data_IF_906260026356
#
_entry.id   IF_906260026356
#
_cell.length_a   1.000
_cell.length_b   1.000
_cell.length_c   1.000
_cell.angle_alpha   90.00
_cell.angle_beta   90.00
_cell.angle_gamma   90.00
#
_symmetry.space_group_name_H-M   'P 1'
#
loop_
_entity.id
_entity.type
_entity.pdbx_description
1 polymer ?
#
# COMPACT_ATOMS: atom_id res chain seq x y z
N UNK A 1 -11.97 -17.91 -2.01
CA UNK A 1 -11.50 -16.27 -1.88
C UNK A 1 -10.15 -16.53 -1.40
N UNK A 2 -9.00 -15.91 -2.13
CA UNK A 2 -7.29 -16.14 -2.33
C UNK A 2 -7.21 -14.98 -2.02
N UNK A 3 -5.79 -14.57 -1.06
CA UNK A 3 -5.28 -13.39 -0.32
C UNK A 3 -3.68 -13.28 -0.82
N UNK A 4 -3.39 -12.49 -0.99
CA UNK A 4 -1.77 -12.45 -1.32
C UNK A 4 -1.04 -11.31 -1.17
N UNK A 5 0.22 -11.57 -1.07
CA UNK A 5 0.57 -10.27 -0.35
C UNK A 5 1.75 -9.88 -1.67
N UNK A 6 1.65 -8.74 -2.64
CA UNK A 6 2.74 -8.41 -3.36
C UNK A 6 3.53 -7.17 -2.66
N UNK A 7 4.87 -6.87 -3.33
CA UNK A 7 5.89 -6.06 -2.96
C UNK A 7 5.83 -4.89 -4.19
N UNK A 8 5.99 -3.86 -3.79
CA UNK A 8 5.61 -2.69 -4.80
C UNK A 8 7.19 -1.76 -4.85
N UNK A 9 7.80 -1.63 -6.12
CA UNK A 9 8.90 -0.35 -5.77
C UNK A 9 7.43 0.93 -5.99
N UNK A 10 8.37 2.11 -4.86
CA UNK A 10 8.03 3.37 -4.91
C UNK A 10 9.00 3.85 -4.36
N UNK A 11 8.41 5.11 -5.16
CA UNK A 11 9.41 6.65 -4.76
C UNK A 11 9.73 6.61 -3.09
N UNK A 12 8.81 6.04 -2.27
CA UNK A 12 9.52 6.05 -0.96
C UNK A 12 9.89 5.16 -0.29
N UNK A 13 10.21 3.67 -1.40
CA UNK A 13 10.98 2.43 -1.15
C UNK A 13 9.88 1.23 -1.26
N UNK A 14 10.38 0.25 -0.86
CA UNK A 14 9.17 -1.13 -0.91
C UNK A 14 8.28 -0.87 -0.16
N UNK A 15 6.89 -1.18 -0.63
CA UNK A 15 5.48 -1.55 0.31
C UNK A 15 5.19 -2.63 -0.26
N UNK A 16 4.57 -3.17 0.90
CA UNK A 16 3.79 -4.59 0.60
C UNK A 16 2.32 -3.93 0.54
N UNK A 17 1.83 -4.28 -0.32
CA UNK A 17 0.15 -4.37 -1.00
C UNK A 17 -0.36 -5.91 -0.43
N UNK A 18 -1.63 -5.65 0.16
CA UNK A 18 -2.42 -6.87 0.70
C UNK A 18 -3.40 -7.05 -0.62
N UNK A 19 -4.23 -7.87 -1.73
CA UNK A 19 -4.48 -8.37 -2.33
C UNK A 19 -5.58 -9.30 -2.11
N UNK A 20 -6.36 -9.18 -2.21
CA UNK A 20 -8.01 -9.80 -1.72
C UNK A 20 -8.91 -9.84 -3.26
N UNK A 21 -9.30 -11.44 -3.27
CA UNK A 21 -10.13 -11.49 -4.65
C UNK A 21 -11.28 -12.47 -4.00
N UNK A 22 -12.25 -12.05 -4.62
CA UNK A 22 -14.20 -12.00 -3.63
C UNK A 22 -14.35 -12.47 -5.64
N UNK A 23 -14.13 -13.78 -6.05
CA UNK A 23 -14.81 -13.66 -7.57
C UNK A 23 -14.03 -12.94 -8.85
N UNK A 24 -15.10 -11.96 -8.77
CA UNK A 24 -14.28 -11.08 -10.00
C UNK A 24 -14.07 -9.72 -9.23
N UNK A 25 -14.13 -9.86 -8.10
CA UNK A 25 -13.53 -8.53 -7.51
C UNK A 25 -12.41 -8.25 -7.28
N UNK A 26 -11.32 -7.42 -6.98
CA UNK A 26 -10.09 -7.73 -6.54
C UNK A 26 -9.83 -6.30 -5.79
N UNK A 27 -9.70 -6.46 -4.23
CA UNK A 27 -9.69 -4.96 -3.73
C UNK A 27 -7.52 -5.39 -3.13
N UNK A 28 -7.01 -4.03 -3.19
CA UNK A 28 -5.82 -3.70 -3.00
C UNK A 28 -5.78 -3.18 -2.07
N UNK A 29 -5.23 -3.49 -0.95
CA UNK A 29 -5.25 -2.60 0.28
C UNK A 29 -3.70 -2.16 0.65
N UNK A 30 -3.37 -1.15 1.20
CA UNK A 30 -1.52 -0.79 1.67
C UNK A 30 -1.76 -1.62 3.02
N UNK A 31 -0.63 -1.83 3.38
CA UNK A 31 -0.19 -2.16 4.77
C UNK A 31 0.20 -0.94 5.78
N UNK A 32 -0.56 -1.18 6.49
CA UNK A 32 -0.67 0.26 7.18
C UNK A 32 0.63 0.00 7.55
N UNK A 33 1.40 -0.60 8.92
CA UNK A 33 2.69 -0.12 9.11
C UNK A 33 3.58 -0.11 8.04
N UNK A 34 3.57 -0.32 6.72
CA UNK A 34 4.89 0.37 6.30
C UNK A 34 4.25 1.88 5.52
N UNK A 35 2.92 2.34 5.59
CA UNK A 35 2.69 3.88 5.57
C UNK A 35 3.27 4.14 6.45
N UNK A 36 3.04 3.66 7.65
CA UNK A 36 3.60 4.63 9.00
C UNK A 36 4.90 4.91 8.99
N UNK A 37 5.75 3.69 8.70
CA UNK A 37 7.12 3.88 8.96
C UNK A 37 7.07 5.00 7.17
N UNK A 38 6.66 5.20 6.91
CA UNK A 38 7.57 6.05 5.17
C UNK A 38 6.96 7.53 6.11
N UNK A 39 5.82 7.50 6.66
CA UNK A 39 5.57 8.68 6.91
C UNK A 39 6.59 9.17 8.04
N UNK A 40 6.64 8.42 8.51
CA UNK A 40 7.73 8.89 9.67
C UNK A 40 9.04 8.71 9.29
N UNK A 41 9.89 8.32 8.20
CA UNK A 41 10.86 8.92 7.88
C UNK A 41 10.90 9.72 6.83
N UNK A 42 9.66 10.23 6.11
CA UNK A 42 9.47 11.42 5.20
C UNK A 42 8.90 12.89 6.13
N UNK A 43 8.87 12.73 7.36
CA UNK A 43 8.20 13.55 7.96
C UNK A 43 6.77 14.23 7.31
N UNK A 44 5.97 12.98 6.92
CA UNK A 44 4.82 13.45 6.29
C UNK A 44 3.38 12.72 7.02
N UNK A 45 2.51 13.18 6.77
CA UNK A 45 1.00 12.73 7.20
C UNK A 45 1.03 11.51 6.43
N UNK A 46 0.53 10.36 7.60
CA UNK A 46 0.35 9.16 7.05
C UNK A 46 -0.94 9.14 6.11
N UNK A 47 -1.91 10.31 6.26
CA UNK A 47 -3.11 10.36 5.01
C UNK A 47 -2.26 10.90 3.42
N UNK A 48 -1.01 11.54 3.77
CA UNK A 48 -0.50 11.94 2.12
C UNK A 48 -0.07 11.05 2.19
N UNK A 49 0.64 9.72 2.73
CA UNK A 49 1.53 8.76 2.53
C UNK A 49 0.76 7.89 1.85
N UNK A 50 -0.50 7.54 2.33
CA UNK A 50 -1.84 6.69 1.61
C UNK A 50 -1.75 7.30 0.41
N UNK A 51 -2.47 8.76 0.26
CA UNK A 51 -2.71 9.12 -1.39
C UNK A 51 -1.84 8.94 -2.25
N UNK A 52 -0.50 8.93 -2.15
CA UNK A 52 0.54 9.00 -2.70
C UNK A 52 0.54 7.75 -3.39
N UNK A 53 0.77 6.34 -2.27
CA UNK A 53 0.82 5.22 -2.52
C UNK A 53 -0.29 4.55 -3.25
N UNK A 54 -1.58 5.10 -3.14
CA UNK A 54 -2.83 4.76 -3.93
C UNK A 54 -2.78 4.82 -5.25
N UNK A 55 -1.53 5.75 -5.67
CA UNK A 55 -1.53 6.29 -7.11
C UNK A 55 -0.97 5.04 -7.72
N UNK A 56 0.12 3.96 -6.81
CA UNK A 56 0.40 3.14 -7.73
C UNK A 56 -0.09 1.45 -7.78
N UNK A 57 -1.26 1.66 -6.82
CA UNK A 57 -2.08 0.32 -6.83
C UNK A 57 -3.24 0.67 -7.59
N UNK A 58 -3.76 1.84 -8.10
CA UNK A 58 -4.82 1.98 -8.23
C UNK A 58 -4.79 2.45 -10.05
#
# INVERSE_FOLDING_TARGET
>A
MQRRFEQIDTEFGTVTVKINQYGSITKKTLEYEDCQRIAKEMQLPIQEVYHQLQKYIY
#
